data_IF_085586344123
#
_entry.id   IF_085586344123
#
_cell.length_a   1.000
_cell.length_b   1.000
_cell.length_c   1.000
_cell.angle_alpha   90.00
_cell.angle_beta   90.00
_cell.angle_gamma   90.00
#
_symmetry.space_group_name_H-M   'P 1'
#
loop_
_entity.id
_entity.type
_entity.pdbx_description
1 polymer ?
#
# COMPACT_ATOMS: atom_id res chain seq x y z
N UNK A 1 35.72 -48.86 -54.39
CA UNK A 1 35.80 -48.37 -52.95
C UNK A 1 34.99 -48.31 -52.30
N UNK A 2 33.97 -48.76 -51.93
CA UNK A 2 32.88 -48.61 -50.83
C UNK A 2 33.42 -48.64 -49.89
N UNK A 3 33.14 -47.41 -49.34
CA UNK A 3 32.74 -47.01 -47.80
C UNK A 3 31.74 -47.36 -46.93
N UNK A 4 31.57 -48.67 -46.51
CA UNK A 4 30.00 -48.71 -45.78
C UNK A 4 30.58 -48.23 -44.61
N UNK A 5 29.84 -47.17 -43.96
CA UNK A 5 30.26 -46.61 -42.72
C UNK A 5 28.97 -47.27 -41.63
N UNK A 6 29.62 -47.85 -40.63
CA UNK A 6 28.28 -48.73 -39.92
C UNK A 6 27.59 -48.36 -39.06
N UNK A 7 26.43 -48.47 -39.36
CA UNK A 7 25.05 -48.15 -38.48
C UNK A 7 25.52 -48.01 -36.64
N UNK A 8 26.60 -48.29 -36.38
CA UNK A 8 27.37 -47.84 -34.86
C UNK A 8 27.80 -46.64 -34.45
N UNK A 9 28.17 -45.73 -35.13
CA UNK A 9 28.36 -44.39 -35.28
C UNK A 9 27.27 -43.59 -34.01
N UNK A 10 26.04 -43.72 -34.70
CA UNK A 10 25.02 -42.63 -34.47
C UNK A 10 24.58 -43.20 -32.98
N UNK A 11 24.56 -44.29 -32.46
CA UNK A 11 23.78 -44.96 -31.68
C UNK A 11 23.94 -44.54 -30.19
N UNK A 12 25.75 -43.84 -29.85
CA UNK A 12 26.20 -43.25 -28.60
C UNK A 12 25.42 -41.41 -28.95
N UNK A 13 25.39 -41.36 -30.44
CA UNK A 13 24.85 -39.50 -29.81
C UNK A 13 22.91 -39.98 -29.85
N UNK A 14 22.42 -40.33 -30.63
CA UNK A 14 20.84 -40.90 -30.27
C UNK A 14 20.22 -40.99 -29.09
N UNK A 15 21.09 -42.42 -28.20
CA UNK A 15 20.92 -42.31 -26.72
C UNK A 15 20.99 -40.92 -25.77
N UNK A 16 22.80 -40.24 -26.36
CA UNK A 16 22.33 -38.78 -25.67
C UNK A 16 21.34 -38.13 -25.78
N UNK A 17 20.60 -37.88 -27.09
CA UNK A 17 19.40 -37.09 -26.96
C UNK A 17 18.19 -37.70 -26.68
N UNK A 18 17.57 -38.96 -26.76
CA UNK A 18 16.76 -39.69 -26.29
C UNK A 18 17.01 -39.07 -24.62
N UNK A 19 18.39 -39.85 -24.02
CA UNK A 19 18.17 -39.07 -22.81
C UNK A 19 17.73 -37.64 -21.90
N UNK A 20 18.60 -36.67 -23.34
CA UNK A 20 18.52 -35.02 -22.81
C UNK A 20 17.08 -34.86 -22.87
N UNK A 21 16.26 -35.49 -23.79
CA UNK A 21 14.69 -35.51 -24.00
C UNK A 21 13.82 -35.92 -22.92
N UNK A 22 14.49 -37.22 -22.79
CA UNK A 22 14.03 -37.81 -20.99
C UNK A 22 14.21 -36.91 -20.05
N UNK A 23 15.19 -36.34 -19.76
CA UNK A 23 15.48 -35.47 -18.47
C UNK A 23 14.57 -34.30 -18.79
N UNK A 24 14.60 -33.78 -20.17
CA UNK A 24 13.94 -32.10 -19.87
C UNK A 24 12.20 -32.88 -19.56
N UNK A 25 11.87 -33.67 -20.09
CA UNK A 25 10.36 -33.88 -20.36
C UNK A 25 9.67 -34.45 -18.43
N UNK A 26 11.40 -35.29 -17.99
CA UNK A 26 11.17 -36.13 -16.75
C UNK A 26 11.41 -35.30 -15.28
N UNK A 27 12.59 -34.56 -16.10
CA UNK A 27 12.47 -33.06 -14.75
C UNK A 27 11.55 -32.68 -14.83
N UNK A 28 10.84 -32.06 -13.25
CA UNK A 28 9.74 -31.58 -13.06
C UNK A 28 10.23 -30.27 -13.82
N UNK A 29 9.54 -29.84 -14.88
CA UNK A 29 9.20 -28.61 -15.32
C UNK A 29 9.00 -28.47 -13.55
N UNK A 30 9.36 -26.73 -13.40
CA UNK A 30 9.38 -26.53 -11.95
C UNK A 30 7.97 -25.80 -12.61
N UNK A 31 6.79 -26.54 -12.21
CA UNK A 31 5.38 -25.87 -12.57
C UNK A 31 5.41 -25.44 -11.15
N UNK A 32 6.14 -24.05 -11.24
CA UNK A 32 5.95 -23.22 -10.28
C UNK A 32 4.46 -23.44 -9.38
N UNK A 33 4.72 -24.04 -7.98
CA UNK A 33 3.36 -24.94 -7.97
C UNK A 33 2.59 -23.30 -6.99
N UNK A 34 1.56 -23.10 -8.24
CA UNK A 34 0.95 -21.99 -7.44
C UNK A 34 0.05 -23.09 -5.93
N UNK A 35 0.65 -22.14 -5.06
CA UNK A 35 0.19 -22.88 -3.69
C UNK A 35 -1.16 -21.74 -2.95
N UNK A 36 -2.08 -22.31 -3.54
CA UNK A 36 -2.99 -22.30 -2.97
C UNK A 36 -3.38 -21.91 -1.66
N UNK A 37 -3.62 -21.15 -1.11
CA UNK A 37 -3.22 -20.39 0.52
C UNK A 37 -4.84 -20.91 0.80
N UNK A 38 -4.46 -21.67 1.67
CA UNK A 38 -5.95 -22.50 2.37
C UNK A 38 -6.31 -21.21 3.98
N UNK A 39 -7.59 -21.44 3.84
CA UNK A 39 -7.60 -20.61 5.29
C UNK A 39 -6.86 -20.78 6.47
N UNK A 40 -6.12 -21.99 6.23
CA UNK A 40 -5.63 -22.68 7.87
C UNK A 40 -4.38 -21.48 7.73
N UNK A 41 -3.71 -20.94 6.48
CA UNK A 41 -2.64 -20.02 6.59
C UNK A 41 -2.82 -18.37 6.27
N UNK A 42 -4.34 -17.94 6.47
CA UNK A 42 -4.91 -17.03 6.47
C UNK A 42 -4.17 -16.19 8.29
N UNK A 43 -4.37 -15.13 8.43
CA UNK A 43 -3.92 -14.41 9.64
C UNK A 43 -5.43 -15.06 10.29
N UNK A 44 -6.31 -14.90 9.96
CA UNK A 44 -7.27 -15.43 10.80
C UNK A 44 -8.23 -16.87 10.94
N UNK A 45 -7.11 -17.99 10.11
CA UNK A 45 -7.62 -19.32 10.02
C UNK A 45 -6.08 -20.12 10.76
N UNK A 46 -5.60 -19.48 10.96
CA UNK A 46 -3.94 -20.04 11.81
C UNK A 46 -4.52 -20.78 12.75
N UNK A 47 -4.01 -21.67 13.32
CA UNK A 47 -4.83 -22.55 14.66
C UNK A 47 -3.67 -22.34 16.00
N UNK A 48 -2.96 -21.42 15.33
CA UNK A 48 -1.66 -20.70 16.69
C UNK A 48 -1.69 -19.58 16.72
N UNK A 49 -2.38 -18.51 15.93
CA UNK A 49 -2.75 -17.01 15.99
C UNK A 49 -3.59 -16.24 15.68
N UNK A 50 -5.00 -17.34 14.77
CA UNK A 50 -6.16 -17.19 14.06
C UNK A 50 -6.87 -16.39 15.26
N UNK A 51 -8.05 -16.26 14.47
CA UNK A 51 -8.94 -15.53 15.47
C UNK A 51 -9.37 -17.06 16.95
N UNK A 52 -9.45 -16.35 17.75
CA UNK A 52 -9.91 -17.12 18.71
C UNK A 52 -10.65 -16.09 19.83
N UNK A 53 -12.36 -16.41 19.54
CA UNK A 53 -13.35 -16.31 20.71
C UNK A 53 -13.46 -17.16 21.37
N UNK A 54 -12.45 -17.18 22.81
CA UNK A 54 -12.22 -17.65 23.58
C UNK A 54 -12.99 -18.39 24.59
N UNK A 55 -14.37 -17.58 24.64
CA UNK A 55 -16.00 -18.10 24.82
C UNK A 55 -16.68 -18.98 24.18
N UNK A 56 -16.57 -19.08 23.23
CA UNK A 56 -17.16 -20.42 22.25
C UNK A 56 -16.87 -21.72 22.23
N UNK A 57 -15.61 -21.74 23.10
CA UNK A 57 -14.73 -23.47 22.66
C UNK A 57 -14.32 -23.68 21.65
N UNK A 58 -14.39 -23.20 20.58
CA UNK A 58 -14.04 -23.27 19.51
C UNK A 58 -12.62 -23.11 19.37
N UNK A 59 -11.67 -24.29 18.20
CA UNK A 59 -10.51 -23.94 17.92
C UNK A 59 -9.99 -23.17 17.88
N UNK A 60 -8.73 -22.40 17.71
CA UNK A 60 -8.35 -21.20 17.42
C UNK A 60 -8.29 -21.45 15.90
N UNK A 61 -8.92 -20.27 14.86
CA UNK A 61 -8.69 -20.48 13.85
C UNK A 61 -10.17 -21.24 13.38
N UNK A 62 -10.71 -21.91 13.74
CA UNK A 62 -12.25 -22.30 13.35
C UNK A 62 -12.83 -20.97 12.83
N UNK A 63 -13.56 -21.41 11.44
CA UNK A 63 -14.73 -20.43 10.69
C UNK A 63 -15.84 -20.39 11.67
N UNK A 64 -16.12 -20.98 12.50
CA UNK A 64 -17.22 -20.84 13.64
C UNK A 64 -17.08 -19.76 14.65
N UNK A 65 -16.34 -18.98 14.43
CA UNK A 65 -15.37 -17.82 15.22
C UNK A 65 -16.30 -16.75 14.34
N UNK A 66 -16.49 -16.77 13.79
CA UNK A 66 -17.24 -15.37 12.46
C UNK A 66 -18.52 -15.94 11.57
N UNK A 67 -18.64 -17.68 11.46
CA UNK A 67 -19.76 -18.34 11.36
C UNK A 67 -20.38 -19.16 12.04
N UNK A 68 -21.20 -18.88 12.72
CA UNK A 68 -21.71 -19.24 13.47
C UNK A 68 -22.97 -20.06 13.20
N UNK A 69 -23.08 -21.36 12.76
CA UNK A 69 -24.47 -22.17 12.10
C UNK A 69 -25.44 -22.76 13.23
N UNK A 70 -25.40 -22.15 14.61
CA UNK A 70 -26.06 -22.88 15.71
C UNK A 70 -27.36 -22.08 16.18
N UNK A 71 -27.90 -20.88 14.76
CA UNK A 71 -28.98 -20.26 15.15
C UNK A 71 -29.65 -20.46 15.10
N UNK A 72 -30.59 -21.59 15.24
CA UNK A 72 -32.04 -22.40 14.56
C UNK A 72 -33.26 -21.42 14.36
N UNK A 73 -33.28 -20.47 15.18
CA UNK A 73 -34.28 -19.47 14.42
C UNK A 73 -34.49 -18.19 14.08
N UNK A 74 -33.32 -18.07 12.94
CA UNK A 74 -32.92 -17.28 11.77
C UNK A 74 -32.58 -18.04 10.76
N UNK A 75 -32.99 -17.78 9.49
CA UNK A 75 -32.84 -18.62 8.66
C UNK A 75 -32.77 -17.61 7.30
N UNK A 76 -31.50 -16.73 6.92
CA UNK A 76 -31.39 -15.71 5.90
C UNK A 76 -30.01 -15.93 5.82
N UNK A 77 -29.29 -15.54 4.64
CA UNK A 77 -28.03 -15.04 4.31
C UNK A 77 -26.94 -14.69 5.06
N UNK A 78 -27.33 -13.65 6.05
CA UNK A 78 -26.91 -12.60 6.72
C UNK A 78 -26.75 -13.24 8.44
N UNK A 79 -27.31 -14.26 8.57
CA UNK A 79 -27.25 -14.98 9.83
C UNK A 79 -26.63 -16.38 9.93
N UNK A 80 -25.73 -16.92 9.36
CA UNK A 80 -24.48 -17.37 9.52
C UNK A 80 -23.56 -16.79 10.12
N UNK A 81 -23.83 -15.48 10.02
CA UNK A 81 -22.41 -14.60 10.92
C UNK A 81 -22.69 -14.68 12.36
N UNK A 82 -21.94 -14.62 13.09
CA UNK A 82 -22.06 -14.31 14.51
C UNK A 82 -21.70 -12.80 14.77
N UNK A 83 -21.37 -12.19 13.63
CA UNK A 83 -21.47 -10.53 13.59
C UNK A 83 -22.13 -10.16 12.74
N UNK A 84 -23.51 -9.47 12.78
CA UNK A 84 -24.34 -8.37 12.09
C UNK A 84 -24.40 -7.01 13.10
N UNK A 85 -24.36 -6.12 12.00
CA UNK A 85 -24.51 -6.11 10.28
C UNK A 85 -22.83 -6.24 9.92
N UNK A 86 -22.48 -6.82 8.65
CA UNK A 86 -22.03 -6.62 7.86
C UNK A 86 -21.72 -5.62 7.46
N UNK A 87 -23.11 -4.63 7.04
CA UNK A 87 -22.39 -3.43 6.32
C UNK A 87 -21.85 -2.61 7.32
N UNK A 88 -21.15 -1.54 7.08
CA UNK A 88 -20.63 -0.54 7.53
C UNK A 88 -21.89 0.71 7.13
N UNK A 89 -22.63 0.53 8.45
CA UNK A 89 -23.93 2.17 8.72
C UNK A 89 -22.92 2.95 8.76
N UNK A 90 -21.91 3.04 9.12
CA UNK A 90 -21.01 4.30 9.67
C UNK A 90 -19.85 4.00 9.64
N UNK A 91 -18.64 4.92 9.84
CA UNK A 91 -17.24 4.75 9.80
C UNK A 91 -16.82 4.12 11.06
N UNK A 92 -17.83 3.67 11.88
CA UNK A 92 -17.50 2.96 13.45
C UNK A 92 -18.22 1.85 13.57
N UNK A 93 -19.43 1.47 13.22
CA UNK A 93 -19.68 0.20 12.94
C UNK A 93 -19.16 -0.78 11.64
N UNK A 94 -18.41 -1.64 11.80
CA UNK A 94 -17.84 -2.85 10.99
C UNK A 94 -17.60 -3.88 11.24
N UNK A 95 -18.16 -5.53 10.96
CA UNK A 95 -17.75 -6.51 11.58
C UNK A 95 -16.91 -7.06 12.20
N UNK A 96 -15.27 -6.19 10.93
CA UNK A 96 -14.13 -6.50 11.38
C UNK A 96 -13.71 -5.82 12.71
N UNK A 97 -14.42 -4.55 12.89
CA UNK A 97 -14.18 -3.24 14.08
C UNK A 97 -14.54 -4.34 14.99
N UNK A 98 -15.05 -4.89 15.14
CA UNK A 98 -15.21 -6.13 16.72
C UNK A 98 -14.35 -7.03 17.21
N UNK A 99 -13.49 -7.00 16.38
CA UNK A 99 -11.84 -7.61 16.37
C UNK A 99 -10.57 -6.47 15.94
N UNK A 100 -11.08 -5.49 15.69
CA UNK A 100 -10.02 -4.74 14.79
C UNK A 100 -10.00 -3.40 15.28
N UNK A 101 -10.74 -3.14 16.90
CA UNK A 101 -11.09 -2.60 17.77
C UNK A 101 -9.86 -2.67 19.04
N UNK A 102 -10.21 -1.43 20.10
CA UNK A 102 -9.23 -1.63 20.96
C UNK A 102 -10.01 -2.11 22.53
N UNK A 103 -11.42 -2.34 21.83
CA UNK A 103 -12.54 -2.56 23.02
C UNK A 103 -12.68 -4.10 22.70
N UNK A 104 -13.01 -4.92 23.48
CA UNK A 104 -12.75 -6.31 23.72
C UNK A 104 -14.04 -7.11 23.24
N UNK A 105 -14.85 -7.03 22.54
CA UNK A 105 -15.91 -7.37 22.03
C UNK A 105 -16.07 -8.83 21.69
N UNK A 106 -14.78 -9.60 20.72
CA UNK A 106 -14.26 -10.69 20.66
C UNK A 106 -13.21 -11.40 20.84
N UNK A 107 -12.40 -10.57 19.95
CA UNK A 107 -10.57 -10.57 20.31
C UNK A 107 -10.19 -9.08 20.14
N UNK A 108 -9.53 -8.40 20.70
CA UNK A 108 -9.08 -7.41 20.40
C UNK A 108 -7.53 -7.68 19.85
N UNK A 109 -7.34 -7.10 18.65
CA UNK A 109 -6.05 -7.16 17.97
C UNK A 109 -5.41 -6.04 17.96
N UNK A 110 -4.11 -5.87 18.23
CA UNK A 110 -3.68 -4.82 17.72
C UNK A 110 -2.91 -4.62 16.61
N UNK A 111 -3.69 -3.81 15.70
CA UNK A 111 -2.87 -3.46 14.33
C UNK A 111 -2.53 -1.60 14.17
N UNK A 112 -1.04 -1.55 14.18
CA UNK A 112 -0.75 -0.08 14.12
C UNK A 112 -1.08 0.34 12.82
N UNK A 113 -0.84 1.69 12.66
CA UNK A 113 -0.62 2.26 11.45
C UNK A 113 -0.10 1.76 10.54
N UNK A 114 0.45 2.12 9.19
CA UNK A 114 1.33 1.33 8.31
C UNK A 114 2.36 2.15 8.75
N UNK A 115 2.80 3.51 8.77
CA UNK A 115 4.14 4.06 9.32
C UNK A 115 5.08 3.51 10.63
N UNK A 116 3.82 3.40 11.17
CA UNK A 116 4.59 2.82 12.54
C UNK A 116 5.13 0.84 12.47
N UNK A 117 4.19 0.55 11.65
CA UNK A 117 4.30 -0.87 11.60
C UNK A 117 5.42 -1.49 10.25
N UNK A 118 5.34 -0.33 9.67
CA UNK A 118 6.40 -0.77 8.47
C UNK A 118 7.15 0.15 8.21
N UNK A 119 6.97 1.54 9.05
CA UNK A 119 8.53 2.49 9.01
C UNK A 119 9.35 2.85 10.01
N UNK A 120 8.18 1.77 11.34
CA UNK A 120 8.93 1.47 12.21
C UNK A 120 8.83 3.07 13.22
N UNK A 121 8.21 3.96 12.67
CA UNK A 121 7.49 4.93 13.81
C UNK A 121 6.39 4.92 14.81
N UNK A 122 6.23 6.11 15.83
CA UNK A 122 5.02 5.98 16.62
C UNK A 122 4.00 5.63 16.20
N UNK A 123 3.28 4.75 16.89
CA UNK A 123 1.89 4.01 16.38
C UNK A 123 0.99 5.31 16.56
N UNK A 124 0.32 5.96 15.59
CA UNK A 124 -0.14 6.81 15.57
C UNK A 124 -2.03 6.51 16.06
N UNK A 125 -1.86 5.07 15.74
CA UNK A 125 -3.27 4.18 15.82
C UNK A 125 -2.97 2.79 16.64
N UNK A 126 -3.84 2.13 17.19
CA UNK A 126 -3.14 0.59 17.36
C UNK A 126 -4.42 -0.18 17.26
N UNK A 127 -5.16 0.61 16.10
CA UNK A 127 -5.85 -0.37 15.77
C UNK A 127 -6.95 0.05 14.58
N UNK A 128 -7.55 -0.52 13.34
CA UNK A 128 -8.00 -0.43 12.58
C UNK A 128 -9.40 0.92 13.02
N UNK A 129 -9.69 0.59 13.52
CA UNK A 129 -11.35 1.36 13.71
C UNK A 129 -10.88 2.76 13.70
N UNK A 130 -9.78 3.67 14.50
CA UNK A 130 -9.52 4.57 15.40
C UNK A 130 -8.91 4.89 14.12
N UNK A 131 -7.81 4.12 13.07
CA UNK A 131 -7.30 4.63 11.96
C UNK A 131 -8.04 5.56 11.02
N UNK A 132 -9.81 4.96 10.60
CA UNK A 132 -10.67 5.26 9.81
C UNK A 132 -11.54 6.21 10.68
N UNK A 133 -11.25 6.41 11.88
CA UNK A 133 -11.84 7.97 12.45
C UNK A 133 -11.48 8.95 12.21
N UNK A 134 -9.73 9.59 12.19
CA UNK A 134 -9.09 10.60 12.25
C UNK A 134 -10.18 11.49 11.18
N UNK A 135 -10.17 12.67 11.63
CA UNK A 135 -11.01 13.66 10.66
C UNK A 135 -12.28 13.65 11.23
N UNK A 136 -12.82 12.82 11.82
CA UNK A 136 -14.55 12.81 12.25
C UNK A 136 -14.93 13.01 13.93
N UNK A 137 -15.99 13.40 14.05
CA UNK A 137 -16.89 13.90 12.34
C UNK A 137 -17.33 15.36 11.90
N UNK A 138 -16.27 15.81 12.39
CA UNK A 138 -15.88 17.45 11.42
C UNK A 138 -14.70 16.85 10.97
N UNK A 139 -14.24 17.33 9.53
CA UNK A 139 -13.37 16.79 8.74
C UNK A 139 -12.81 18.50 8.45
N UNK A 140 -12.02 18.78 9.74
CA UNK A 140 -11.07 19.64 9.83
C UNK A 140 -10.04 19.48 9.62
N UNK A 141 -9.06 20.24 8.75
CA UNK A 141 -7.57 19.86 8.32
C UNK A 141 -6.97 19.64 9.33
N UNK A 142 -6.80 20.27 10.67
CA UNK A 142 -6.09 19.72 11.97
C UNK A 142 -6.80 18.67 12.39
N UNK A 143 -8.01 17.90 12.51
CA UNK A 143 -8.42 16.70 12.73
C UNK A 143 -7.85 15.67 12.28
N UNK A 144 -6.84 15.64 11.31
CA UNK A 144 -6.91 14.43 10.06
C UNK A 144 -7.28 14.18 9.43
N UNK A 145 -7.11 12.94 8.63
CA UNK A 145 -7.79 12.48 7.69
C UNK A 145 -7.61 11.21 7.24
N UNK A 146 -8.97 10.15 6.94
CA UNK A 146 -9.07 9.17 6.60
C UNK A 146 -10.11 8.68 5.14
N UNK A 147 -10.10 7.09 4.69
CA UNK A 147 -10.86 6.75 3.74
C UNK A 147 -11.97 6.83 4.43
N UNK A 148 -13.26 7.60 3.54
CA UNK A 148 -14.14 6.98 4.11
C UNK A 148 -15.50 6.09 3.35
N UNK A 149 -15.10 4.31 4.32
CA UNK A 149 -15.93 3.98 4.27
C UNK A 149 -17.25 3.47 3.09
N UNK A 150 -17.61 4.18 3.52
CA UNK A 150 -19.10 4.14 2.91
C UNK A 150 -18.94 4.51 1.41
N UNK A 151 -18.20 5.68 1.25
CA UNK A 151 -17.69 6.33 -0.10
C UNK A 151 -16.79 5.09 -0.88
N UNK A 152 -15.79 4.42 -0.58
CA UNK A 152 -15.49 3.53 -1.08
C UNK A 152 -16.24 2.31 -1.65
N UNK A 153 -17.26 1.59 -0.52
CA UNK A 153 -18.15 0.96 -1.57
C UNK A 153 -18.85 1.23 -2.14
N UNK A 154 -19.26 2.42 -2.22
CA UNK A 154 -20.05 2.87 -3.22
C UNK A 154 -19.41 3.31 -4.13
N UNK A 155 -18.15 3.69 -4.77
CA UNK A 155 -17.81 3.85 -5.45
C UNK A 155 -17.74 2.88 -6.38
N UNK A 156 -17.02 1.70 -5.50
CA UNK A 156 -16.51 -0.02 -6.36
C UNK A 156 -17.86 -0.32 -6.64
N UNK A 157 -18.92 -0.51 -5.94
CA UNK A 157 -20.17 -0.94 -6.76
C UNK A 157 -20.64 -0.07 -8.02
N UNK A 158 -20.02 1.26 -8.09
CA UNK A 158 -20.71 1.99 -9.43
C UNK A 158 -19.37 1.73 -10.57
N UNK A 159 -18.20 0.35 -10.46
CA UNK A 159 -17.44 0.64 -11.38
C UNK A 159 -17.40 -0.98 -12.53
N UNK A 160 -16.73 -0.95 -13.23
CA UNK A 160 -16.50 -1.83 -13.62
C UNK A 160 -15.48 -3.16 -13.06
N UNK A 161 -15.99 -4.42 -13.27
CA UNK A 161 -15.24 -5.30 -11.96
C UNK A 161 -15.65 -5.02 -10.29
N UNK A 162 -16.38 -4.24 -10.07
CA UNK A 162 -17.55 -4.14 -8.88
C UNK A 162 -18.92 -4.97 -9.05
N UNK A 163 -19.80 -5.36 -9.99
CA UNK A 163 -20.62 -6.10 -9.75
C UNK A 163 -21.05 -7.10 -8.49
N UNK A 164 -19.92 -7.22 -7.61
CA UNK A 164 -19.78 -8.51 -6.63
C UNK A 164 -19.89 -7.59 -5.46
N UNK A 165 -19.96 -6.08 -5.12
CA UNK A 165 -20.12 -5.69 -4.44
C UNK A 165 -21.66 -5.35 -4.65
N UNK A 166 -22.30 -5.01 -3.24
CA UNK A 166 -23.74 -4.58 -3.15
C UNK A 166 -23.19 -3.69 -1.88
N UNK A 167 -24.79 -3.40 -1.48
CA UNK A 167 -25.09 -2.61 -0.14
C UNK A 167 -24.88 -3.44 0.74
N UNK A 168 -24.65 -5.20 0.74
CA UNK A 168 -24.52 -5.66 1.91
C UNK A 168 -22.51 -6.30 2.05
N UNK A 169 -21.98 -5.28 0.89
CA UNK A 169 -21.04 -5.83 1.25
C UNK A 169 -19.52 -4.73 2.14
N UNK A 170 -18.97 -5.33 2.69
CA UNK A 170 -17.92 -4.72 3.92
C UNK A 170 -16.95 -4.04 3.16
N UNK A 171 -17.22 -2.73 3.38
CA UNK A 171 -15.75 -2.00 2.37
C UNK A 171 -14.57 -2.53 2.41
N UNK A 172 -13.83 -2.76 3.97
CA UNK A 172 -12.63 -3.74 3.72
C UNK A 172 -12.81 -4.52 3.15
N UNK A 173 -13.75 -5.50 2.66
CA UNK A 173 -13.77 -6.53 1.81
C UNK A 173 -12.97 -6.16 0.48
N UNK A 174 -12.60 -4.84 -0.17
CA UNK A 174 -12.50 -4.64 -1.47
C UNK A 174 -11.38 -5.21 -1.49
N UNK A 175 -10.35 -4.41 -0.35
CA UNK A 175 -9.18 -4.84 -0.37
C UNK A 175 -8.48 -5.83 0.60
N UNK A 176 -9.43 -6.76 1.60
CA UNK A 176 -8.95 -7.16 2.36
C UNK A 176 -9.97 -8.74 2.01
N UNK A 177 -9.34 -9.86 2.20
CA UNK A 177 -10.03 -11.51 1.96
C UNK A 177 -9.64 -12.19 3.25
N UNK A 178 -11.13 -12.08 4.30
CA UNK A 178 -10.42 -12.59 5.61
C UNK A 178 -10.26 -14.39 5.46
N UNK A 179 -10.75 -14.75 4.59
CA UNK A 179 -10.10 -16.57 4.67
C UNK A 179 -8.66 -16.39 3.76
N UNK A 180 -8.29 -15.23 3.59
CA UNK A 180 -6.54 -15.37 2.85
C UNK A 180 -5.64 -14.86 3.35
N UNK A 181 -5.87 -12.95 3.71
CA UNK A 181 -5.67 -12.07 4.65
C UNK A 181 -4.46 -12.56 5.16
N UNK A 182 -2.69 -12.56 5.27
CA UNK A 182 -2.06 -13.63 5.50
C UNK A 182 -1.20 -12.34 6.39
N UNK A 183 -0.70 -12.91 8.17
CA UNK A 183 0.07 -11.88 8.52
C UNK A 183 1.26 -11.29 8.32
N UNK A 184 1.24 -10.24 7.42
CA UNK A 184 2.42 -9.77 6.81
C UNK A 184 4.15 -9.02 7.70
N UNK A 185 3.57 -9.11 8.68
CA UNK A 185 4.58 -8.39 9.68
C UNK A 185 6.05 -8.67 10.44
N UNK A 186 5.25 -10.07 10.98
CA UNK A 186 6.27 -10.82 12.29
C UNK A 186 7.09 -11.73 11.60
N UNK A 187 7.86 -12.16 10.09
CA UNK A 187 8.54 -12.61 9.57
C UNK A 187 9.12 -12.37 8.51
N UNK A 188 8.88 -11.09 8.26
CA UNK A 188 8.87 -10.12 6.71
C UNK A 188 9.90 -11.09 5.79
N UNK A 189 9.35 -12.27 5.17
CA UNK A 189 9.70 -13.03 4.42
C UNK A 189 10.17 -12.88 3.28
N UNK A 190 11.10 -13.18 2.27
CA UNK A 190 12.23 -12.66 1.17
C UNK A 190 11.00 -13.75 0.72
N UNK A 191 10.54 -12.95 -1.03
CA UNK A 191 10.25 -13.58 -2.06
C UNK A 191 10.72 -15.05 -2.14
N UNK A 192 10.04 -16.22 -2.96
CA UNK A 192 8.65 -16.02 -2.72
C UNK A 192 7.16 -16.15 -1.61
N UNK A 193 8.23 -16.20 -0.63
CA UNK A 193 7.31 -16.55 0.77
C UNK A 193 6.46 -15.31 1.24
N UNK A 194 6.67 -14.35 0.67
CA UNK A 194 6.22 -12.61 1.20
C UNK A 194 4.72 -12.96 1.49
N UNK A 195 4.43 -12.80 2.66
CA UNK A 195 3.09 -12.60 2.77
C UNK A 195 2.99 -11.32 2.89
N UNK A 196 1.20 -11.53 2.79
CA UNK A 196 0.69 -10.11 2.27
C UNK A 196 -1.49 -9.86 3.02
N UNK A 197 -1.22 -9.24 3.58
CA UNK A 197 -3.15 -9.26 3.49
C UNK A 197 -4.09 -8.20 3.00
N UNK A 198 -3.50 -7.75 1.78
CA UNK A 198 -4.10 -6.68 0.67
C UNK A 198 -4.28 -8.22 -0.41
N UNK A 199 -5.55 -8.00 -1.13
CA UNK A 199 -6.19 -8.32 -2.42
C UNK A 199 -6.09 -7.01 -3.26
N UNK A 200 -5.80 -7.38 -4.57
CA UNK A 200 -6.23 -6.27 -5.95
C UNK A 200 -7.82 -6.59 -6.16
N UNK A 201 -8.35 -5.06 -5.95
CA UNK A 201 -10.00 -4.89 -5.66
C UNK A 201 -10.66 -5.23 -7.20
N UNK A 202 -10.15 -5.74 -8.03
CA UNK A 202 -10.79 -5.98 -9.67
C UNK A 202 -9.63 -6.96 -10.10
N UNK A 203 -9.19 -7.55 -9.20
CA UNK A 203 -8.63 -8.97 -9.46
C UNK A 203 -10.11 -10.06 -9.20
N UNK A 204 -11.03 -9.66 -9.03
CA UNK A 204 -11.84 -11.35 -9.26
C UNK A 204 -11.99 -12.09 -10.12
N UNK A 205 -11.56 -13.00 -9.46
CA UNK A 205 -11.46 -14.28 -10.30
C UNK A 205 -13.06 -14.74 -10.83
N UNK A 206 -14.03 -14.09 -11.82
CA UNK A 206 -14.56 -14.46 -12.36
C UNK A 206 -15.00 -16.13 -13.00
N UNK A 207 -14.58 -16.89 -12.35
CA UNK A 207 -14.42 -17.99 -12.56
C UNK A 207 -14.31 -19.17 -10.99
N UNK A 208 -15.36 -19.93 -11.33
CA UNK A 208 -15.65 -21.09 -10.36
C UNK A 208 -14.36 -21.46 -9.78
N UNK A 209 -13.23 -21.60 -10.72
CA UNK A 209 -11.95 -21.95 -10.38
C UNK A 209 -10.69 -20.79 -10.54
N UNK A 210 -10.94 -19.76 -10.59
CA UNK A 210 -9.73 -19.24 -10.04
C UNK A 210 -9.37 -18.52 -9.18
N UNK A 211 -8.36 -18.60 -8.38
CA UNK A 211 -7.44 -18.84 -7.21
C UNK A 211 -7.43 -17.34 -6.72
N UNK A 212 -7.98 -17.17 -5.19
CA UNK A 212 -7.91 -16.26 -4.12
C UNK A 212 -6.68 -15.26 -4.04
N UNK A 213 -6.40 -14.70 -5.38
CA UNK A 213 -4.84 -14.17 -5.22
C UNK A 213 -4.97 -12.61 -4.74
N UNK A 214 -3.75 -12.87 -3.69
CA UNK A 214 -3.75 -11.86 -2.48
C UNK A 214 -2.67 -11.36 -3.86
N UNK A 215 -2.18 -9.65 -3.03
CA UNK A 215 -1.64 -8.78 -4.12
C UNK A 215 0.35 -8.68 -3.38
N UNK A 216 0.77 -8.77 -4.47
CA UNK A 216 2.78 -9.12 -3.84
C UNK A 216 3.08 -10.00 -3.20
N UNK A 217 2.00 -11.51 -2.81
CA UNK A 217 2.75 -12.42 -2.59
C UNK A 217 3.45 -13.35 -4.12
N UNK A 218 3.36 -12.55 -5.05
CA UNK A 218 4.03 -13.37 -6.24
C UNK A 218 5.29 -12.61 -6.70
N UNK A 219 6.16 -12.59 -6.66
CA UNK A 219 7.52 -12.06 -7.70
C UNK A 219 7.19 -12.21 -8.95
N UNK A 220 6.78 -13.16 -9.43
CA UNK A 220 6.30 -13.13 -11.22
C UNK A 220 5.24 -12.44 -10.72
N UNK A 221 4.45 -11.67 -12.42
CA UNK A 221 3.37 -10.93 -12.44
C UNK A 221 2.92 -9.67 -11.92
N UNK A 222 4.59 -9.22 -11.84
CA UNK A 222 4.54 -7.27 -11.64
C UNK A 222 3.87 -6.73 -10.01
N UNK A 223 3.38 -7.84 -9.23
CA UNK A 223 3.01 -7.57 -7.94
C UNK A 223 3.86 -6.75 -6.88
N UNK A 224 5.26 -6.49 -6.71
CA UNK A 224 6.40 -6.07 -5.96
C UNK A 224 6.86 -4.68 -6.87
N UNK A 225 6.82 -3.87 -6.22
CA UNK A 225 7.46 -2.41 -6.22
C UNK A 225 9.24 -2.39 -7.92
N UNK A 226 9.95 -3.85 -6.57
CA UNK A 226 11.38 -3.59 -7.47
C UNK A 226 11.29 -4.82 -8.60
N UNK A 227 10.05 -5.62 -8.66
CA UNK A 227 10.31 -6.57 -9.58
C UNK A 227 9.52 -7.11 -10.77
N UNK A 228 8.71 -5.56 -11.12
CA UNK A 228 7.93 -5.11 -12.26
C UNK A 228 8.72 -5.64 -13.39
N UNK A 229 8.85 -6.28 -14.23
CA UNK A 229 9.37 -7.04 -15.65
C UNK A 229 8.81 -6.04 -16.89
N UNK A 230 7.86 -5.08 -16.67
CA UNK A 230 7.39 -4.46 -17.44
C UNK A 230 8.59 -3.20 -17.56
N UNK A 231 9.74 -3.37 -16.92
CA UNK A 231 10.52 -2.32 -16.21
C UNK A 231 10.14 -0.95 -15.93
N UNK A 232 8.82 -0.59 -15.52
CA UNK A 232 8.23 0.26 -14.96
C UNK A 232 8.34 1.02 -14.11
N UNK A 233 9.15 0.55 -13.11
CA UNK A 233 9.39 1.03 -11.62
C UNK A 233 10.60 0.08 -11.14
N UNK A 234 11.63 -0.70 -11.86
CA UNK A 234 13.02 -1.49 -11.29
C UNK A 234 13.74 -0.69 -12.09
N UNK A 235 14.93 -0.71 -10.87
CA UNK A 235 15.73 0.16 -10.93
C UNK A 235 15.71 1.66 -10.20
N UNK A 236 14.12 1.94 -10.15
CA UNK A 236 14.04 3.66 -9.65
C UNK A 236 13.47 3.20 -8.49
N UNK A 237 12.91 2.84 -8.13
CA UNK A 237 12.11 2.25 -6.36
C UNK A 237 13.67 2.35 -5.64
N UNK A 238 12.70 3.41 -5.05
CA UNK A 238 14.20 3.53 -3.49
C UNK A 238 13.71 3.78 -2.67
N UNK A 239 13.56 2.51 -1.41
CA UNK A 239 12.95 2.68 -0.54
C UNK A 239 13.23 4.06 0.74
N UNK A 240 12.60 4.83 1.37
CA UNK A 240 12.92 5.17 2.57
C UNK A 240 13.38 4.59 4.16
N UNK A 241 14.39 5.32 4.56
CA UNK A 241 14.51 4.41 5.63
C UNK A 241 13.95 4.15 6.66
N UNK A 242 14.14 3.44 7.55
CA UNK A 242 12.61 2.90 8.82
C UNK A 242 13.49 3.24 10.08
N UNK A 243 12.47 3.29 10.61
CA UNK A 243 12.78 4.23 11.88
C UNK A 243 13.00 5.76 11.85
N UNK A 244 13.82 5.78 12.93
CA UNK A 244 14.11 7.34 13.30
C UNK A 244 16.12 7.31 13.45
N UNK A 245 16.83 8.14 12.82
CA UNK A 245 18.13 7.86 12.73
C UNK A 245 18.79 9.11 11.98
N UNK A 246 19.90 9.48 11.93
CA UNK A 246 21.02 9.36 11.01
C UNK A 246 20.55 7.77 10.23
N UNK A 247 21.26 7.03 9.02
CA UNK A 247 21.53 5.93 9.01
C UNK A 247 21.99 5.91 7.14
N UNK A 248 22.42 4.48 7.46
CA UNK A 248 23.65 4.53 6.04
C UNK A 248 22.75 4.54 4.92
N UNK A 249 23.22 5.54 3.68
CA UNK A 249 22.34 5.56 2.91
C UNK A 249 22.28 4.35 1.63
N UNK A 250 23.31 3.43 1.89
CA UNK A 250 23.73 2.28 1.59
C UNK A 250 23.17 0.87 1.81
N UNK A 251 23.52 0.89 3.48
CA UNK A 251 23.28 -0.56 4.24
C UNK A 251 21.71 0.21 4.85
N UNK A 252 21.38 1.22 5.07
CA UNK A 252 19.91 1.90 5.95
C UNK A 252 20.02 1.45 7.11
N UNK A 253 18.92 1.05 7.68
CA UNK A 253 17.96 0.45 7.75
C UNK A 253 16.84 1.10 7.06
N UNK A 254 16.10 0.07 5.85
CA UNK A 254 15.19 0.69 4.84
C UNK A 254 13.81 0.12 5.11
N UNK A 255 12.79 0.56 4.95
CA UNK A 255 11.18 0.02 4.76
C UNK A 255 11.44 -1.10 3.17
N UNK A 256 10.04 -1.60 3.79
CA UNK A 256 8.94 -1.93 4.71
C UNK A 256 9.98 -2.98 6.23
N UNK A 257 10.93 -3.45 5.80
CA UNK A 257 11.23 -4.52 6.80
C UNK A 257 12.59 -4.27 7.53
N UNK A 258 13.05 -2.98 7.68
CA UNK A 258 13.44 -2.67 8.63
C UNK A 258 15.47 -3.19 8.58
N UNK A 259 15.41 -3.55 7.19
CA UNK A 259 16.97 -4.22 6.56
C UNK A 259 17.17 -3.80 5.84
N UNK A 260 18.56 -4.15 5.05
CA UNK A 260 19.32 -3.65 3.80
C UNK A 260 18.52 -3.85 2.55
N UNK A 261 17.18 -3.93 2.28
CA UNK A 261 16.54 -4.09 0.98
C UNK A 261 15.79 -2.82 1.03
N UNK A 262 16.47 -1.99 -0.21
CA UNK A 262 15.87 -0.73 -0.31
C UNK A 262 15.02 -1.03 -2.04
N UNK A 263 15.43 -1.66 -2.38
CA UNK A 263 14.61 -2.06 -4.28
C UNK A 263 13.31 -2.33 -3.84
N UNK A 264 12.85 -2.43 -3.12
CA UNK A 264 11.41 -2.80 -3.32
C UNK A 264 11.06 -4.14 -3.39
N UNK A 265 12.11 -4.83 -3.75
CA UNK A 265 11.46 -6.74 -3.86
C UNK A 265 11.17 -7.39 -2.92
N UNK A 266 10.88 -6.52 -1.62
CA UNK A 266 10.19 -6.84 -0.36
C UNK A 266 8.98 -6.11 -0.26
N UNK A 267 8.56 -4.92 -1.31
CA UNK A 267 7.45 -4.42 -0.65
C UNK A 267 6.23 -4.54 -1.93
N UNK A 268 4.64 -5.12 -1.70
CA UNK A 268 3.83 -5.17 -2.84
C UNK A 268 4.18 -3.38 -3.52
N UNK A 269 3.01 -3.79 -4.82
CA UNK A 269 3.48 -2.66 -5.87
C UNK A 269 1.83 -2.15 -5.42
N UNK A 270 2.26 -0.81 -4.48
CA UNK A 270 1.35 -0.03 -4.22
C UNK A 270 0.76 0.77 -4.67
N UNK A 271 1.30 1.18 -5.67
CA UNK A 271 1.07 1.71 -6.83
C UNK A 271 0.42 1.46 -7.34
N UNK A 272 0.09 0.64 -8.31
CA UNK A 272 -0.69 -0.31 -9.01
C UNK A 272 -1.69 -0.84 -8.46
N UNK A 273 -1.67 -1.20 -6.82
CA UNK A 273 -3.09 -1.28 -6.35
C UNK A 273 -3.69 -0.03 -6.26
N UNK A 274 -3.39 0.99 -5.67
CA UNK A 274 -4.01 2.09 -4.99
C UNK A 274 -4.43 3.25 -6.45
N UNK A 275 -3.87 2.84 -7.81
CA UNK A 275 -4.42 2.97 -9.06
C UNK A 275 -5.52 2.40 -9.44
N UNK A 276 -5.62 1.20 -8.51
CA UNK A 276 -6.85 0.93 -9.14
C UNK A 276 -8.22 1.73 -8.88
N UNK A 277 -8.17 2.46 -7.54
CA UNK A 277 -8.90 3.50 -7.18
C UNK A 277 -8.54 4.57 -7.74
N UNK A 278 -7.23 5.10 -8.07
CA UNK A 278 -6.90 6.56 -7.95
C UNK A 278 -6.46 7.01 -9.38
N UNK A 279 -7.57 6.56 -10.61
CA UNK A 279 -7.37 6.97 -11.67
C UNK A 279 -8.39 7.89 -12.52
N UNK A 280 -9.45 8.17 -11.93
CA UNK A 280 -10.45 9.02 -12.13
C UNK A 280 -10.26 10.11 -12.74
N UNK A 281 -10.95 10.56 -13.70
CA UNK A 281 -10.90 12.32 -13.85
C UNK A 281 -12.10 12.75 -13.22
N UNK A 282 -12.08 13.26 -12.01
CA UNK A 282 -13.39 13.95 -11.88
C UNK A 282 -13.31 15.47 -12.52
N UNK A 283 -14.53 15.75 -12.91
CA UNK A 283 -14.71 16.85 -13.50
C UNK A 283 -15.01 17.87 -11.92
N UNK A 284 -14.08 18.63 -11.82
CA UNK A 284 -14.55 19.76 -10.89
C UNK A 284 -15.45 20.15 -10.35
N UNK A 285 -16.19 20.36 -11.90
CA UNK A 285 -17.63 21.32 -11.77
C UNK A 285 -18.85 20.32 -11.38
N UNK A 286 -18.75 19.20 -11.20
CA UNK A 286 -19.76 18.52 -10.41
C UNK A 286 -19.95 18.35 -8.72
N UNK A 287 -20.90 19.15 -8.38
CA UNK A 287 -21.21 19.60 -6.88
C UNK A 287 -22.37 19.00 -6.58
N UNK A 288 -21.41 17.86 -7.03
CA UNK A 288 -22.64 16.44 -6.22
C UNK A 288 -22.01 15.31 -6.18
N UNK A 289 -20.78 15.62 -6.02
CA UNK A 289 -19.44 14.88 -5.22
C UNK A 289 -19.42 14.94 -4.07
N UNK A 290 -19.16 14.34 -3.12
CA UNK A 290 -18.85 14.45 -1.48
C UNK A 290 -17.70 14.83 -1.63
N UNK A 291 -17.49 16.11 -0.69
CA UNK A 291 -15.96 16.50 -0.42
C UNK A 291 -15.08 15.59 -0.17
N UNK A 292 -14.25 15.48 -0.83
CA UNK A 292 -13.18 13.92 -0.41
C UNK A 292 -12.83 13.29 -2.28
N UNK A 293 -12.31 14.72 -3.03
CA UNK A 293 -12.13 14.14 -4.18
C UNK A 293 -10.73 13.67 -4.95
N UNK A 294 -11.04 12.28 -4.87
CA UNK A 294 -9.43 11.57 -5.42
C UNK A 294 -8.83 12.39 -6.53
N UNK A 295 -7.84 13.13 -6.34
CA UNK A 295 -7.08 13.82 -7.11
C UNK A 295 -6.30 12.64 -8.17
N UNK A 296 -6.36 12.60 -10.05
CA UNK A 296 -5.39 12.10 -10.99
C UNK A 296 -4.07 11.97 -10.46
N UNK A 297 -4.00 10.88 -10.15
CA UNK A 297 -2.93 10.44 -10.23
C UNK A 297 -1.78 9.72 -11.47
N UNK A 298 -1.08 10.58 -12.09
CA UNK A 298 -0.47 10.45 -13.16
C UNK A 298 0.81 10.10 -12.93
N UNK A 299 0.67 8.29 -12.74
CA UNK A 299 2.07 7.92 -12.62
C UNK A 299 2.57 7.30 -14.00
N UNK A 300 3.38 8.36 -14.61
CA UNK A 300 4.23 8.42 -15.88
C UNK A 300 4.79 9.07 -15.92
N UNK A 301 5.87 8.88 -17.43
CA UNK A 301 7.38 9.65 -17.31
C UNK A 301 7.14 11.09 -17.58
N UNK A 302 5.94 11.84 -17.97
CA UNK A 302 5.25 13.12 -17.62
C UNK A 302 4.74 13.29 -16.50
N UNK A 303 4.32 12.66 -15.79
CA UNK A 303 3.59 12.57 -14.76
C UNK A 303 3.93 13.29 -13.26
N UNK A 304 3.71 12.48 -12.46
CA UNK A 304 3.98 12.36 -10.83
C UNK A 304 5.36 12.86 -10.40
N UNK A 305 6.20 13.75 -9.59
CA UNK A 305 7.27 14.08 -9.70
C UNK A 305 8.00 13.15 -8.51
N UNK A 306 6.92 12.27 -7.62
CA UNK A 306 7.48 11.46 -6.82
C UNK A 306 6.88 10.01 -7.35
N UNK A 307 6.60 10.17 -8.88
CA UNK A 307 6.58 9.04 -9.75
C UNK A 307 7.53 8.93 -10.67
N UNK A 308 7.35 8.62 -12.10
CA UNK A 308 8.07 7.96 -13.11
C UNK A 308 8.69 9.65 -13.55
N UNK A 309 8.09 10.70 -13.60
CA UNK A 309 8.27 12.16 -13.83
C UNK A 309 10.01 12.08 -13.27
N UNK A 310 10.69 12.17 -14.29
CA UNK A 310 12.57 11.86 -14.33
C UNK A 310 12.90 13.39 -13.96
N UNK A 311 13.00 14.32 -13.19
CA UNK A 311 12.94 15.95 -13.47
C UNK A 311 14.09 16.05 -11.88
N UNK A 312 14.07 15.06 -10.71
CA UNK A 312 14.98 14.44 -10.15
C UNK A 312 16.10 15.54 -9.93
N UNK A 313 16.13 16.99 -9.42
CA UNK A 313 17.20 17.40 -9.30
C UNK A 313 17.73 18.63 -10.57
N UNK A 314 17.17 18.23 -11.88
CA UNK A 314 17.40 19.04 -13.17
C UNK A 314 16.89 20.15 -13.05
N UNK A 315 15.85 20.91 -12.47
CA UNK A 315 15.47 22.52 -12.56
C UNK A 315 15.15 23.34 -11.63
N UNK A 316 16.34 22.90 -10.81
CA UNK A 316 15.36 23.84 -9.38
C UNK A 316 14.84 23.61 -8.53
N UNK A 317 14.30 22.58 -8.39
CA UNK A 317 12.83 21.82 -7.52
C UNK A 317 13.64 21.43 -5.94
N UNK A 318 14.86 21.56 -5.65
CA UNK A 318 15.51 21.67 -3.85
C UNK A 318 16.82 20.23 -4.49
N UNK A 319 17.45 19.81 -3.40
CA UNK A 319 17.80 18.90 -3.49
C UNK A 319 17.34 17.67 -2.53
N UNK A 320 17.69 16.58 -2.53
CA UNK A 320 16.90 15.44 -1.66
C UNK A 320 17.86 14.99 -0.55
N UNK A 321 17.63 14.18 0.32
CA UNK A 321 18.33 13.39 1.55
C UNK A 321 18.41 12.40 1.11
N UNK A 322 18.98 11.61 1.30
CA UNK A 322 19.79 10.17 1.45
C UNK A 322 18.29 9.44 1.98
N UNK A 323 18.31 8.09 1.88
CA UNK A 323 18.73 7.81 0.74
C UNK A 323 18.76 8.18 -0.59
N UNK A 324 17.90 9.16 -1.18
CA UNK A 324 17.96 9.24 -2.57
C UNK A 324 18.77 10.39 -2.42
N UNK A 325 19.32 10.26 -4.27
CA UNK A 325 20.50 10.89 -4.56
C UNK A 325 20.39 11.98 -5.47
N UNK A 326 20.06 12.91 -5.68
CA UNK A 326 20.31 14.25 -6.41
C UNK A 326 20.67 14.01 -7.78
N UNK A 327 20.23 14.39 -8.71
CA UNK A 327 20.35 13.86 -10.04
C UNK A 327 20.28 12.37 -10.70
N UNK A 328 20.06 11.28 -9.94
CA UNK A 328 19.59 10.46 -10.03
C UNK A 328 18.01 10.33 -9.98
N UNK A 329 17.02 9.49 -10.98
CA UNK A 329 15.82 9.70 -11.15
C UNK A 329 15.37 8.41 -10.05
N UNK A 330 14.82 8.13 -8.95
CA UNK A 330 13.99 7.75 -8.20
C UNK A 330 12.32 7.43 -8.02
N UNK A 331 11.74 6.39 -8.21
CA UNK A 331 10.21 6.55 -7.59
C UNK A 331 9.99 5.96 -6.22
N UNK A 332 9.28 6.64 -5.81
CA UNK A 332 8.10 5.86 -4.29
C UNK A 332 7.45 5.64 -4.51
N UNK A 333 6.68 4.67 -3.71
CA UNK A 333 5.64 3.87 -3.44
C UNK A 333 4.70 4.93 -2.99
N UNK A 334 3.39 4.36 -2.96
CA UNK A 334 2.02 5.37 -2.46
C UNK A 334 2.10 5.07 -0.69
N UNK A 335 2.25 3.89 -0.16
CA UNK A 335 2.82 3.50 1.01
C UNK A 335 3.76 4.57 1.46
N UNK A 336 5.12 5.01 1.12
CA UNK A 336 5.95 5.46 0.99
C UNK A 336 5.74 6.99 1.75
N UNK A 337 4.48 7.72 1.63
CA UNK A 337 3.70 8.86 1.97
C UNK A 337 2.47 8.73 2.63
N UNK A 338 1.84 8.12 2.16
CA UNK A 338 0.42 7.77 2.63
C UNK A 338 0.03 7.17 3.62
N UNK A 339 -0.73 7.14 4.75
CA UNK A 339 -1.69 6.10 5.15
C UNK A 339 -2.82 5.51 4.77
N UNK A 340 -2.79 4.08 4.24
CA UNK A 340 -3.86 3.38 3.48
C UNK A 340 -5.34 3.39 4.57
N UNK A 341 -4.80 3.86 5.56
CA UNK A 341 -6.94 3.75 6.69
C UNK A 341 -6.61 5.30 6.66
N UNK A 342 -5.80 5.75 7.61
CA UNK A 342 -5.83 7.39 7.94
C UNK A 342 -4.79 7.39 8.72
N UNK A 343 -4.78 8.51 8.79
CA UNK A 343 -3.50 9.52 9.58
C UNK A 343 -4.00 10.33 10.18
N UNK A 344 -3.32 11.22 11.38
CA UNK A 344 -3.62 12.57 11.87
C UNK A 344 -3.37 13.29 11.15
N UNK A 345 -2.73 13.51 9.81
CA UNK A 345 -2.45 14.50 8.95
C UNK A 345 -3.67 14.83 8.47
N UNK A 346 -3.46 15.65 7.45
CA UNK A 346 -4.52 15.86 6.31
C UNK A 346 -3.49 15.17 5.29
N UNK A 347 -4.58 14.77 4.08
CA UNK A 347 -4.44 14.11 2.72
C UNK A 347 -3.92 12.19 3.10
N UNK A 348 -4.17 11.98 4.35
CA UNK A 348 -3.64 10.44 4.89
C UNK A 348 -2.24 10.56 4.46
N UNK A 349 -1.53 12.01 5.35
CA UNK A 349 0.14 11.65 5.13
C UNK A 349 0.59 10.93 6.39
N UNK A 350 1.77 10.05 5.88
CA UNK A 350 2.24 9.82 7.20
C UNK A 350 2.93 10.64 7.95
N UNK A 351 2.82 10.07 9.63
CA UNK A 351 3.74 10.80 10.42
C UNK A 351 5.39 10.43 10.58
N UNK A 352 5.50 9.23 10.33
CA UNK A 352 6.84 8.75 9.97
C UNK A 352 7.18 8.73 8.45
N UNK A 353 8.25 9.54 8.04
CA UNK A 353 8.90 9.09 6.35
C UNK A 353 10.52 9.46 6.85
N UNK A 354 11.37 8.58 5.86
CA UNK A 354 12.43 8.42 5.46
C UNK A 354 13.08 8.93 6.87
N UNK A 355 13.03 8.41 7.90
CA UNK A 355 14.06 8.51 9.23
C UNK A 355 13.54 9.34 10.20
N UNK A 356 12.19 10.06 9.57
CA UNK A 356 11.77 11.38 10.44
C UNK A 356 10.15 11.27 11.36
N UNK A 357 10.16 10.32 12.58
CA UNK A 357 9.09 10.65 13.29
C UNK A 357 8.57 11.62 13.00
N UNK A 358 7.49 11.76 14.01
CA UNK A 358 6.70 13.04 14.81
C UNK A 358 6.50 13.72 13.94
N UNK A 359 5.95 13.86 12.59
CA UNK A 359 5.85 14.73 11.33
C UNK A 359 4.33 14.99 11.94
N UNK A 360 3.97 16.53 12.08
CA UNK A 360 2.35 16.98 12.06
C UNK A 360 2.32 18.10 11.08
N UNK A 361 1.32 17.95 10.52
CA UNK A 361 0.92 18.88 9.83
C UNK A 361 -0.55 19.70 10.24
N UNK A 362 -0.12 21.30 10.48
CA UNK A 362 -1.24 22.18 10.66
C UNK A 362 -1.78 23.01 10.07
N UNK A 363 -2.64 22.97 9.17
CA UNK A 363 -3.07 23.77 8.41
C UNK A 363 -3.41 25.34 9.00
N UNK A 364 -2.28 25.96 9.79
CA UNK A 364 -2.98 27.51 10.02
C UNK A 364 -3.02 28.29 9.60
N UNK A 365 -4.14 28.93 9.42
CA UNK A 365 -4.78 29.78 9.10
C UNK A 365 -4.16 30.84 7.96
N UNK A 366 -4.42 31.18 6.96
CA UNK A 366 -4.13 31.91 5.72
C UNK A 366 -3.00 32.60 5.58
N UNK A 367 -1.76 32.63 5.37
CA UNK A 367 -0.55 33.47 5.33
C UNK A 367 -0.52 34.51 4.33
N UNK A 368 -0.83 35.83 5.00
CA UNK A 368 -0.91 36.70 3.88
C UNK A 368 0.52 37.10 3.37
N UNK A 369 1.28 36.94 3.80
CA UNK A 369 2.74 36.75 2.93
C UNK A 369 2.69 36.31 1.78
N UNK A 370 2.18 35.16 1.55
CA UNK A 370 2.41 33.88 0.33
C UNK A 370 0.73 34.13 -0.49
N UNK A 371 -0.52 34.59 0.07
CA UNK A 371 -1.34 34.40 -0.44
C UNK A 371 -1.89 32.64 -0.26
N UNK A 372 -1.55 32.33 0.42
CA UNK A 372 -1.81 30.86 0.28
C UNK A 372 -1.76 30.40 1.72
N UNK A 373 -2.61 29.28 2.16
CA UNK A 373 -3.25 28.95 3.17
C UNK A 373 -2.10 27.56 3.43
N UNK A 374 -0.62 27.38 2.89
CA UNK A 374 -0.62 25.71 2.21
C UNK A 374 1.17 25.54 2.82
N UNK A 375 1.60 26.41 2.34
CA UNK A 375 2.98 26.42 2.94
C UNK A 375 3.77 25.78 3.35
N UNK A 376 3.62 26.54 4.58
CA UNK A 376 4.26 26.00 5.68
C UNK A 376 4.04 24.82 6.30
N UNK A 377 3.06 24.31 5.74
CA UNK A 377 2.08 23.10 6.78
C UNK A 377 3.16 22.29 6.39
N UNK A 378 3.08 22.12 4.99
CA UNK A 378 3.65 20.67 4.53
C UNK A 378 5.40 20.87 4.70
N UNK A 379 6.02 22.07 4.86
CA UNK A 379 7.29 22.08 5.31
C UNK A 379 7.64 20.85 6.01
N UNK A 380 7.14 20.72 7.41
CA UNK A 380 7.56 19.54 8.37
C UNK A 380 7.18 17.99 7.47
N UNK A 381 6.77 17.58 6.39
CA UNK A 381 6.91 16.54 6.03
C UNK A 381 7.75 16.82 4.63
N UNK A 382 7.90 17.77 4.10
CA UNK A 382 8.72 17.97 2.94
C UNK A 382 10.53 17.74 3.14
N UNK A 383 10.41 18.34 4.72
CA UNK A 383 11.86 18.09 5.17
C UNK A 383 12.29 17.04 5.48
N UNK A 384 11.73 15.80 5.02
CA UNK A 384 12.05 13.97 5.94
C UNK A 384 12.64 14.16 5.20
N UNK A 385 12.26 13.95 3.32
CA UNK A 385 13.00 13.98 2.16
C UNK A 385 13.80 15.10 1.27
N UNK A 386 13.74 16.28 1.69
CA UNK A 386 14.58 17.09 1.11
C UNK A 386 15.17 18.09 1.86
N UNK A 387 16.28 18.51 1.32
CA UNK A 387 16.93 19.68 2.11
C UNK A 387 16.31 21.22 1.70
N UNK A 388 15.60 21.82 2.75
CA UNK A 388 15.33 23.30 2.69
C UNK A 388 16.28 24.59 3.69
N UNK A 389 16.95 25.17 2.38
CA UNK A 389 17.53 26.42 3.22
C UNK A 389 16.96 27.47 3.25
N UNK A 390 17.39 27.68 4.72
CA UNK A 390 17.02 28.68 5.53
C UNK A 390 18.58 30.02 5.02
N UNK A 391 19.04 29.91 4.79
CA UNK A 391 20.20 30.78 4.53
C UNK A 391 20.03 32.39 3.93
N UNK A 392 18.53 32.54 4.03
CA UNK A 392 18.52 33.86 3.95
C UNK A 392 18.41 34.92 4.97
N UNK A 393 18.62 36.03 5.20
CA UNK A 393 17.92 37.05 6.18
C UNK A 393 16.91 37.50 5.98
N UNK A 394 15.96 36.84 5.11
CA UNK A 394 14.62 36.67 4.53
C UNK A 394 13.96 35.51 5.17
N UNK A 395 12.91 36.55 5.93
CA UNK A 395 11.95 35.53 6.58
C UNK A 395 10.65 34.85 5.94
N UNK A 396 11.09 35.49 3.96
CA UNK A 396 10.48 34.56 3.64
C UNK A 396 10.90 33.20 3.02
N UNK A 397 12.01 32.44 3.58
CA UNK A 397 12.74 31.56 3.06
C UNK A 397 12.42 30.32 3.75
N UNK A 398 11.99 30.53 4.51
CA UNK A 398 11.13 29.44 5.12
C UNK A 398 10.14 28.37 4.42
N UNK A 399 10.28 27.59 4.10
CA UNK A 399 9.44 26.47 2.96
C UNK A 399 9.64 26.67 1.78
N UNK A 400 10.89 27.51 1.54
CA UNK A 400 11.04 27.80 -0.23
C UNK A 400 11.93 26.52 -0.73
N UNK A 401 12.28 25.60 -2.05
CA UNK A 401 12.79 25.33 -2.66
C UNK A 401 13.90 26.61 -3.61
N UNK A 402 15.04 26.26 -3.45
CA UNK A 402 15.77 27.47 -4.08
C UNK A 402 16.68 26.68 -4.91
N UNK A 403 16.72 27.03 -6.49
CA UNK A 403 17.50 26.78 -7.25
C UNK A 403 18.81 27.29 -7.02
N UNK A 404 19.83 26.36 -7.50
CA UNK A 404 21.46 26.97 -6.89
C UNK A 404 22.21 28.07 -8.07
N UNK A 405 21.04 28.49 -8.99
CA UNK A 405 21.81 28.86 -10.06
C UNK A 405 21.57 30.71 -10.73
N UNK A 406 20.45 30.87 -10.01
CA UNK A 406 20.09 32.50 -10.26
C UNK A 406 19.37 33.09 -8.61
N UNK A 407 19.98 34.28 -8.49
CA UNK A 407 18.93 35.52 -7.49
C UNK A 407 17.42 35.58 -8.05
N UNK A 408 17.26 35.42 -8.82
CA UNK A 408 15.76 35.40 -9.66
C UNK A 408 14.98 34.30 -10.51
N UNK A 409 14.97 32.91 -10.02
CA UNK A 409 14.77 31.98 -10.53
C UNK A 409 13.35 31.81 -9.27
N UNK A 410 11.76 31.71 -10.01
CA UNK A 410 10.57 31.67 -9.20
C UNK A 410 10.48 30.50 -7.78
N UNK A 411 10.66 30.81 -6.67
CA UNK A 411 10.70 29.52 -5.28
C UNK A 411 9.57 29.23 -5.83
N UNK A 412 9.90 27.38 -5.59
CA UNK A 412 8.78 26.48 -5.27
C UNK A 412 8.41 26.45 -4.49
N UNK A 413 7.16 26.27 -4.16
CA UNK A 413 6.84 26.51 -2.18
C UNK A 413 6.39 24.54 -2.33
N UNK A 414 6.59 24.49 -0.91
CA UNK A 414 6.32 22.67 -0.62
C UNK A 414 5.01 22.41 -0.97
N UNK A 415 3.95 23.69 -0.91
CA UNK A 415 2.45 23.75 -1.28
C UNK A 415 2.27 23.33 -2.47
N UNK A 416 3.24 24.20 -3.46
CA UNK A 416 3.19 24.20 -5.06
C UNK A 416 3.13 22.62 -5.30
N UNK A 417 4.04 21.99 -4.95
CA UNK A 417 4.21 20.38 -5.85
C UNK A 417 2.97 19.36 -4.98
N UNK A 418 2.06 20.08 -3.91
CA UNK A 418 1.19 19.34 -3.56
C UNK A 418 -0.41 20.58 -3.39
N UNK A 419 -0.16 20.95 -4.50
CA UNK A 419 -1.57 21.72 -5.21
C UNK A 419 -2.05 20.61 -5.55
N UNK A 420 -3.50 19.87 -4.63
CA UNK A 420 -4.65 19.82 -5.10
C UNK A 420 -5.43 21.06 -5.56
N UNK A 421 -5.20 21.96 -6.74
CA UNK A 421 -5.60 22.92 -7.77
C UNK A 421 -6.99 22.98 -7.09
N UNK A 422 -7.16 23.94 -6.22
CA UNK A 422 -8.14 25.00 -6.34
C UNK A 422 -9.17 24.69 -7.06
N UNK A 423 -10.21 23.83 -6.32
CA UNK A 423 -11.97 24.36 -6.37
C UNK A 423 -12.57 23.44 -5.35
N UNK A 424 -12.87 24.19 -3.95
CA UNK A 424 -13.50 23.63 -3.03
C UNK A 424 -15.10 23.99 -3.24
#
# INVERSE_FOLDING_TARGET
MQITRSRIQYLPTTILIIVGVLVWVLAPSDVIAYYEATYAESAHGDPSYGINRSDTGYPIGSCAHCHDTFDDSICGVNELMLFAPMNPTSQTDNFCFQCHDSDISAQAVTNNDYGSTFGGGTANSTNIKDAFNFGKPNQTWDDGSSHNLQMLRDWWDGRSGGDWVTTDTNACVICHDPHYSQKNHDTYPTPPDYKTAVRRANARSSGVNQPRNLWGDEAENYELMGLNTNGEYTDLYQAPYYGSGPWDPVTGPFEPAGNDTSNGSNLPNFVSFCLSCHVVYVDQTDVNLPSGILCRLTWTTNGEEHGKNHDAGSSGEGTVKAPYTDGNSYCLSCTDCHEPHGSPNPFLLRTCVNGKDGISISIASYDPLFDDWRSLALYDFCTACHVVYTTDTDPRAEGQHRTFTSEQAPTKDCAMCHTHDEYF
#
